data_IF_692199594566
#
_entry.id   IF_692199594566
#
_cell.length_a   1.000
_cell.length_b   1.000
_cell.length_c   1.000
_cell.angle_alpha   90.00
_cell.angle_beta   90.00
_cell.angle_gamma   90.00
#
_symmetry.space_group_name_H-M   'P 1'
#
loop_
_entity.id
_entity.type
_entity.pdbx_description
1 polymer ?
#
# COMPACT_ATOMS: atom_id res chain seq x y z
N UNK A 1 -26.35 29.18 -63.08
CA UNK A 1 -26.30 28.45 -61.46
C UNK A 1 -25.19 28.50 -60.95
N UNK A 2 -24.59 29.48 -60.22
CA UNK A 2 -23.80 29.20 -59.40
C UNK A 2 -23.71 28.79 -58.09
N UNK A 3 -23.36 27.65 -57.75
CA UNK A 3 -23.87 26.96 -56.58
C UNK A 3 -22.50 28.03 -54.87
N UNK A 4 -22.88 28.54 -54.38
CA UNK A 4 -21.70 28.48 -53.51
C UNK A 4 -22.04 27.72 -52.14
N UNK A 5 -21.27 27.02 -51.81
CA UNK A 5 -21.12 26.23 -51.01
C UNK A 5 -20.10 26.62 -49.62
N UNK A 6 -20.98 27.01 -48.54
CA UNK A 6 -20.94 27.46 -47.36
C UNK A 6 -20.26 26.17 -46.52
N UNK A 7 -18.86 26.56 -46.43
CA UNK A 7 -18.33 25.43 -45.41
C UNK A 7 -18.44 25.79 -44.17
N UNK A 8 -19.13 25.54 -43.44
CA UNK A 8 -19.63 25.32 -41.78
C UNK A 8 -18.12 25.10 -41.23
N UNK A 9 -17.11 26.16 -40.58
CA UNK A 9 -16.46 25.33 -39.68
C UNK A 9 -16.61 25.37 -38.32
N UNK A 10 -16.86 23.74 -38.04
CA UNK A 10 -17.62 23.40 -36.40
C UNK A 10 -16.38 23.39 -35.82
N UNK A 11 -16.34 24.55 -34.99
CA UNK A 11 -15.53 24.79 -33.70
C UNK A 11 -15.60 24.11 -32.67
N UNK A 12 -15.27 23.22 -32.47
CA UNK A 12 -15.16 21.90 -31.39
C UNK A 12 -14.11 22.61 -30.54
N UNK A 13 -15.13 23.22 -29.13
CA UNK A 13 -14.86 23.41 -28.10
C UNK A 13 -13.86 22.51 -27.54
N UNK A 14 -12.89 22.14 -27.22
CA UNK A 14 -12.07 21.29 -26.61
C UNK A 14 -12.18 21.71 -25.53
N UNK A 15 -13.14 21.23 -24.48
CA UNK A 15 -13.06 21.49 -23.14
C UNK A 15 -11.81 21.10 -22.34
N UNK A 16 -11.21 21.47 -21.99
CA UNK A 16 -9.42 21.14 -21.15
C UNK A 16 -10.36 20.92 -19.96
N UNK A 17 -10.39 19.73 -19.50
CA UNK A 17 -10.88 19.57 -18.16
C UNK A 17 -10.26 20.10 -17.22
N UNK A 18 -9.90 21.64 -16.36
CA UNK A 18 -9.42 22.05 -15.65
C UNK A 18 -9.69 22.26 -14.15
N UNK A 19 -8.46 21.23 -13.42
CA UNK A 19 -8.54 20.84 -12.11
C UNK A 19 -8.36 22.29 -10.94
N UNK A 20 -9.04 22.43 -10.58
CA UNK A 20 -9.76 23.53 -9.47
C UNK A 20 -9.28 22.79 -8.13
N UNK A 21 -8.11 23.59 -6.99
CA UNK A 21 -8.22 23.23 -5.53
C UNK A 21 -9.07 23.26 -5.19
N UNK A 22 -9.38 21.65 -4.21
CA UNK A 22 -10.61 21.43 -3.26
C UNK A 22 -10.09 21.81 -2.04
N UNK A 23 -9.02 20.86 -1.92
CA UNK A 23 -8.54 20.81 -0.28
C UNK A 23 -6.90 21.03 -0.29
N UNK A 24 -6.27 22.16 0.69
CA UNK A 24 -4.84 21.92 0.97
C UNK A 24 -4.87 21.94 2.32
N UNK A 25 -4.08 20.72 2.38
CA UNK A 25 -3.47 20.44 3.38
C UNK A 25 -2.47 20.89 3.83
N UNK A 26 -2.13 22.07 4.44
CA UNK A 26 -1.50 22.93 4.70
C UNK A 26 -0.95 22.64 6.08
N UNK A 27 0.23 22.68 6.25
CA UNK A 27 1.43 22.48 7.60
C UNK A 27 0.46 22.58 8.97
N UNK A 28 0.15 24.23 8.62
CA UNK A 28 -0.81 24.71 10.16
C UNK A 28 -2.22 23.66 10.60
N UNK A 29 -3.20 23.45 9.57
CA UNK A 29 -4.47 22.53 9.68
C UNK A 29 -3.93 21.00 9.47
N UNK A 30 -2.85 20.62 9.17
CA UNK A 30 -2.68 19.27 8.58
C UNK A 30 -3.27 17.61 9.77
N UNK A 31 -2.75 17.84 10.49
CA UNK A 31 -3.07 16.70 12.12
C UNK A 31 -4.42 17.04 12.08
N UNK A 32 -5.39 18.56 12.03
CA UNK A 32 -6.57 18.35 12.23
C UNK A 32 -7.70 17.58 11.25
N UNK A 33 -6.94 17.89 9.77
CA UNK A 33 -7.66 17.23 8.92
C UNK A 33 -7.51 15.84 8.89
N UNK A 34 -7.10 14.73 10.22
CA UNK A 34 -6.57 13.28 9.43
C UNK A 34 -7.30 12.57 11.32
N UNK A 35 -7.62 11.56 11.20
CA UNK A 35 -7.85 10.86 12.43
C UNK A 35 -6.75 10.09 12.82
N UNK A 36 -6.09 10.09 14.09
CA UNK A 36 -4.43 9.22 14.27
C UNK A 36 -5.00 8.20 14.58
N UNK A 37 -4.76 6.55 13.72
CA UNK A 37 -5.42 5.58 14.59
C UNK A 37 -4.68 5.08 15.57
N UNK A 38 -4.73 4.40 16.65
CA UNK A 38 -3.95 3.45 17.27
C UNK A 38 -4.09 2.50 17.89
N UNK A 39 -5.12 1.91 17.21
CA UNK A 39 -5.61 -0.07 17.18
C UNK A 39 -4.12 -0.94 16.43
N UNK A 40 -4.44 -1.96 16.46
CA UNK A 40 -4.06 -2.88 16.10
C UNK A 40 -3.84 -3.01 14.32
N UNK A 41 -2.25 -3.10 14.42
CA UNK A 41 -2.44 -2.65 12.48
C UNK A 41 -2.85 -4.26 12.00
N UNK A 42 -3.60 -3.67 10.33
CA UNK A 42 -4.37 -4.53 10.45
C UNK A 42 -3.44 -5.19 9.36
N UNK A 43 -2.37 -4.59 9.48
CA UNK A 43 -1.73 -6.06 8.52
C UNK A 43 -0.16 -6.70 9.52
N UNK A 44 -0.69 -7.05 10.45
CA UNK A 44 -0.24 -7.59 11.78
C UNK A 44 1.49 -7.10 11.82
N UNK A 45 1.62 -6.09 11.49
CA UNK A 45 2.93 -5.64 11.69
C UNK A 45 3.24 -5.36 13.47
N UNK A 46 4.57 -5.29 13.21
CA UNK A 46 5.44 -5.13 14.79
C UNK A 46 5.52 -3.68 15.10
N UNK A 47 4.31 -3.41 15.27
CA UNK A 47 4.24 -1.80 15.44
C UNK A 47 2.78 -1.36 16.47
N UNK A 48 3.02 -0.27 17.12
CA UNK A 48 2.54 -0.04 18.08
C UNK A 48 2.12 1.61 17.32
N UNK A 49 0.71 1.77 16.48
CA UNK A 49 0.66 3.11 16.67
C UNK A 49 -0.43 3.92 17.56
N UNK A 50 0.19 4.65 17.92
CA UNK A 50 0.19 6.52 18.65
C UNK A 50 -0.70 7.39 18.65
N UNK A 51 -1.33 8.02 19.41
CA UNK A 51 -2.40 9.05 18.88
C UNK A 51 -1.69 10.34 19.11
N UNK A 52 -2.04 11.39 18.24
CA UNK A 52 -1.59 12.77 18.39
C UNK A 52 -0.91 13.11 19.22
N UNK A 53 -1.25 13.36 20.64
CA UNK A 53 -0.58 13.91 21.80
C UNK A 53 0.60 12.75 22.31
N UNK A 54 0.57 11.61 22.11
CA UNK A 54 1.56 10.82 21.85
C UNK A 54 2.49 11.25 21.35
N UNK A 55 2.48 10.98 20.22
CA UNK A 55 3.49 11.29 18.91
C UNK A 55 4.50 12.59 18.93
N UNK A 56 3.56 14.00 19.58
CA UNK A 56 3.92 15.32 19.37
C UNK A 56 4.83 15.65 20.69
N UNK A 57 4.67 14.74 21.84
CA UNK A 57 5.22 15.00 22.98
C UNK A 57 6.56 13.50 22.86
N UNK A 58 6.47 12.72 21.90
CA UNK A 58 7.70 11.85 21.34
C UNK A 58 8.66 12.95 20.82
N UNK A 59 8.17 13.76 19.80
CA UNK A 59 8.86 14.48 18.64
C UNK A 59 9.10 13.82 17.36
N UNK A 60 7.84 12.58 17.36
CA UNK A 60 7.88 11.74 16.14
C UNK A 60 6.46 12.62 15.45
N UNK A 61 5.77 13.70 16.08
CA UNK A 61 4.82 14.67 14.81
C UNK A 61 5.14 15.96 15.79
N UNK A 62 6.02 16.44 14.23
CA UNK A 62 5.84 18.33 14.43
C UNK A 62 5.56 18.92 13.00
N UNK A 63 5.68 19.96 13.24
CA UNK A 63 5.18 21.37 12.39
C UNK A 63 6.99 22.21 12.33
N UNK A 64 7.40 21.98 11.27
CA UNK A 64 8.90 22.77 11.16
C UNK A 64 8.93 23.25 9.72
N UNK A 65 9.25 24.57 9.78
CA UNK A 65 9.35 25.11 8.49
C UNK A 65 8.39 24.94 7.41
N UNK A 66 7.22 25.37 7.80
CA UNK A 66 6.00 25.18 7.02
C UNK A 66 6.56 23.48 5.95
N UNK A 67 6.56 22.70 6.58
CA UNK A 67 6.29 20.91 6.52
C UNK A 67 5.96 20.72 7.67
N UNK A 68 5.63 19.36 7.38
CA UNK A 68 5.28 17.98 8.36
C UNK A 68 5.94 17.20 8.59
N UNK A 69 6.80 16.63 9.45
CA UNK A 69 7.35 15.89 9.71
C UNK A 69 6.49 15.20 10.33
N UNK A 70 6.73 13.75 10.19
CA UNK A 70 5.74 12.43 10.92
C UNK A 70 7.14 11.11 10.60
N UNK A 71 7.54 10.60 11.89
CA UNK A 71 8.25 9.61 12.44
C UNK A 71 7.93 8.64 12.48
N UNK A 72 9.14 7.77 13.52
CA UNK A 72 8.88 6.45 14.09
C UNK A 72 9.67 6.94 15.32
N UNK A 73 9.57 6.03 16.26
CA UNK A 73 10.47 5.85 17.62
C UNK A 73 12.04 5.12 16.85
N UNK A 74 12.77 5.92 16.79
CA UNK A 74 14.40 5.54 16.92
C UNK A 74 15.36 5.98 17.63
N UNK A 75 14.82 5.54 18.90
CA UNK A 75 16.14 5.49 19.95
C UNK A 75 15.63 4.67 20.96
N UNK A 76 14.52 3.93 21.70
CA UNK A 76 13.91 2.94 22.30
C UNK A 76 13.64 1.81 21.89
N UNK A 77 14.14 0.45 22.82
CA UNK A 77 14.22 -0.67 22.67
C UNK A 77 12.96 -0.91 22.61
N UNK A 78 11.73 -1.52 21.32
CA UNK A 78 9.92 -1.56 21.50
C UNK A 78 9.99 -2.89 22.29
N UNK A 79 8.82 -2.82 22.37
CA UNK A 79 8.06 -3.98 23.26
C UNK A 79 7.11 -3.99 23.26
N UNK A 80 5.98 -5.08 23.43
CA UNK A 80 4.26 -5.48 23.46
C UNK A 80 4.05 -5.32 21.81
N UNK A 81 3.31 -4.07 21.86
CA UNK A 81 2.61 -4.40 20.21
C UNK A 81 3.78 -4.26 19.13
N UNK A 82 4.63 -3.33 19.14
CA UNK A 82 5.60 -3.53 19.12
C UNK A 82 6.28 -1.56 18.54
N UNK A 83 7.33 -1.03 17.84
CA UNK A 83 7.90 -0.05 17.61
C UNK A 83 6.57 1.14 17.39
N UNK A 84 7.07 2.36 18.06
CA UNK A 84 6.12 3.06 18.18
C UNK A 84 6.14 3.96 16.93
N UNK A 85 4.89 4.29 16.08
CA UNK A 85 4.81 4.94 14.90
C UNK A 85 3.61 5.47 14.65
N UNK A 86 3.28 6.05 13.69
CA UNK A 86 1.90 6.61 13.43
C UNK A 86 1.41 6.31 11.75
N UNK A 87 -0.08 5.97 12.28
CA UNK A 87 -0.85 5.99 10.94
C UNK A 87 -2.14 6.90 10.80
N UNK A 88 -2.11 7.87 10.03
CA UNK A 88 -3.26 8.88 9.79
C UNK A 88 -4.03 8.72 8.69
N UNK A 89 -5.50 8.46 8.76
CA UNK A 89 -6.67 8.90 7.84
C UNK A 89 -7.39 10.00 7.70
N UNK A 90 -7.13 10.63 6.15
CA UNK A 90 -8.08 11.72 6.47
C UNK A 90 -9.82 11.82 7.03
N UNK A 91 -10.29 12.38 7.29
CA UNK A 91 -11.29 12.90 8.07
C UNK A 91 -12.06 12.84 6.34
N UNK A 92 -11.80 13.46 5.50
CA UNK A 92 -12.45 13.74 4.54
C UNK A 92 -12.48 12.69 3.55
N UNK A 93 -13.57 11.81 2.59
CA UNK A 93 -13.50 11.01 1.79
C UNK A 93 -13.35 11.60 0.90
N UNK A 94 -12.76 10.76 -0.59
CA UNK A 94 -13.09 10.91 -2.06
C UNK A 94 -13.14 10.28 -2.84
N UNK A 95 -14.45 10.62 -4.26
CA UNK A 95 -15.06 9.69 -4.95
C UNK A 95 -14.21 9.32 -6.58
N UNK A 96 -13.60 10.98 -6.92
CA UNK A 96 -12.09 11.43 -7.78
C UNK A 96 -11.60 12.06 -7.50
N UNK A 97 -10.46 12.66 -8.33
CA UNK A 97 -9.65 13.90 -7.98
C UNK A 97 -8.19 13.46 -8.23
N UNK A 98 -7.38 14.76 -8.75
CA UNK A 98 -5.57 14.69 -8.66
C UNK A 98 -5.60 14.78 -7.31
N UNK A 99 -4.51 14.16 -6.80
CA UNK A 99 -4.26 13.98 -5.61
C UNK A 99 -2.46 14.16 -5.96
N UNK A 100 -2.25 15.60 -5.08
CA UNK A 100 -0.50 16.17 -5.45
C UNK A 100 0.35 16.22 -4.20
N UNK A 101 1.50 14.83 -3.65
CA UNK A 101 1.85 15.34 -2.68
C UNK A 101 3.16 15.65 -3.05
N UNK A 102 3.59 16.55 -1.81
CA UNK A 102 4.87 16.96 -2.03
C UNK A 102 5.87 16.73 -0.75
N UNK A 103 6.65 15.63 -1.25
CA UNK A 103 7.58 15.36 -0.03
C UNK A 103 9.56 15.50 -0.11
N UNK A 104 9.60 16.89 0.86
CA UNK A 104 10.98 16.56 1.08
C UNK A 104 12.27 15.48 1.35
N UNK A 105 11.01 14.03 1.89
CA UNK A 105 11.72 13.25 2.32
C UNK A 105 10.45 12.11 2.78
N UNK A 106 10.89 10.69 2.32
CA UNK A 106 10.21 9.54 2.81
C UNK A 106 11.26 8.13 3.52
N UNK A 107 10.37 7.22 4.08
CA UNK A 107 11.34 6.72 4.88
C UNK A 107 12.33 5.94 4.31
N UNK A 108 13.29 5.65 4.96
CA UNK A 108 14.43 5.29 3.91
C UNK A 108 14.89 4.07 3.10
N UNK A 109 13.92 3.19 3.91
CA UNK A 109 14.03 1.71 3.06
C UNK A 109 14.91 1.36 3.93
N UNK A 110 14.52 0.97 5.43
CA UNK A 110 15.08 0.21 6.43
C UNK A 110 14.83 -0.97 6.45
N UNK A 111 15.76 -1.71 6.74
CA UNK A 111 15.42 -3.68 7.53
C UNK A 111 14.19 -3.30 8.16
N UNK A 112 13.04 -4.12 8.09
CA UNK A 112 12.09 -4.12 8.64
C UNK A 112 11.00 -3.01 8.46
N UNK A 113 10.78 -2.12 7.49
CA UNK A 113 9.89 -1.29 7.49
C UNK A 113 9.24 -1.41 6.53
N UNK A 114 8.00 -0.70 6.71
CA UNK A 114 6.83 -1.00 5.59
C UNK A 114 5.80 0.41 5.68
N UNK A 115 6.69 1.52 4.71
CA UNK A 115 5.62 2.67 4.86
C UNK A 115 5.05 2.52 3.41
N UNK A 116 3.85 3.65 4.00
CA UNK A 116 3.05 3.58 2.26
C UNK A 116 2.34 4.93 2.78
N UNK A 117 2.38 5.62 1.66
CA UNK A 117 0.99 6.27 0.95
C UNK A 117 0.20 6.11 -0.17
N UNK A 118 -1.14 5.75 0.78
CA UNK A 118 -2.26 5.03 -0.37
C UNK A 118 -3.53 5.85 -0.09
N UNK A 119 -4.86 4.91 -0.97
CA UNK A 119 -6.65 5.55 -0.49
C UNK A 119 -6.72 4.25 -0.20
N UNK A 120 -8.07 4.64 0.66
CA UNK A 120 -9.05 3.43 1.47
C UNK A 120 -10.07 3.35 1.38
N UNK A 121 -10.95 2.65 0.35
CA UNK A 121 -12.27 2.82 0.33
C UNK A 121 -13.07 2.20 1.66
N UNK A 122 -14.29 2.15 2.09
CA UNK A 122 -14.92 1.49 3.39
C UNK A 122 -15.24 0.19 2.88
N UNK A 123 -14.89 -0.99 3.60
CA UNK A 123 -15.45 -2.42 3.76
C UNK A 123 -14.44 -2.95 2.53
N UNK A 124 -12.72 -2.93 2.74
CA UNK A 124 -12.12 -3.74 2.13
C UNK A 124 -12.21 -5.29 1.81
N UNK A 125 -11.86 -5.52 0.93
CA UNK A 125 -11.46 -4.51 -0.11
C UNK A 125 -12.65 -4.23 -1.13
N UNK A 126 -13.96 -3.86 -1.07
CA UNK A 126 -14.95 -4.14 -2.07
C UNK A 126 -15.30 -2.77 -2.14
N UNK A 127 -14.40 -1.77 -0.90
CA UNK A 127 -14.80 -0.29 -1.69
C UNK A 127 -13.37 0.41 -2.27
N UNK A 128 -12.25 -0.68 -2.49
CA UNK A 128 -10.97 -0.52 -3.13
C UNK A 128 -9.89 0.07 -2.39
N UNK A 129 -8.59 -0.19 -2.72
CA UNK A 129 -7.55 0.39 -2.20
C UNK A 129 -6.47 0.51 -3.64
N UNK A 130 -5.78 1.88 -3.44
CA UNK A 130 -4.69 2.92 -4.21
C UNK A 130 -3.49 2.40 -3.06
N UNK A 131 -2.27 1.92 -3.82
CA UNK A 131 -1.05 2.18 -3.15
C UNK A 131 -0.14 3.00 -4.17
N UNK A 132 -0.04 4.43 -3.43
CA UNK A 132 0.28 5.11 -4.09
C UNK A 132 2.18 5.30 -4.10
N UNK A 133 2.68 5.50 -2.90
CA UNK A 133 3.85 4.92 -2.25
C UNK A 133 4.09 3.71 -1.14
N UNK A 134 4.22 2.54 -2.18
CA UNK A 134 4.70 1.96 -0.79
C UNK A 134 5.83 0.99 -1.41
N UNK A 135 6.48 0.43 -0.45
CA UNK A 135 7.64 -0.88 -0.31
C UNK A 135 7.98 -1.21 1.13
N UNK A 136 8.91 -2.64 0.79
CA UNK A 136 9.45 -2.65 2.25
C UNK A 136 10.89 -3.13 2.47
N UNK A 137 11.27 -3.27 3.49
CA UNK A 137 12.42 -4.06 3.64
C UNK A 137 13.51 -2.76 2.87
N UNK A 138 14.89 -3.01 2.38
CA UNK A 138 15.78 -2.22 1.84
C UNK A 138 15.51 -1.89 -0.29
N UNK A 139 14.00 -2.15 -0.08
CA UNK A 139 13.25 -2.06 -1.71
C UNK A 139 13.86 -0.52 -1.84
N UNK A 140 14.10 -0.51 -3.40
CA UNK A 140 15.33 1.24 -3.55
C UNK A 140 14.10 1.59 -4.68
N UNK A 141 12.94 1.18 -5.25
CA UNK A 141 11.93 1.97 -6.09
C UNK A 141 10.70 1.30 -6.00
N UNK A 142 9.79 2.19 -5.96
CA UNK A 142 8.22 2.32 -5.42
C UNK A 142 7.46 1.42 -6.13
N UNK A 143 6.65 0.78 -5.35
CA UNK A 143 5.70 -0.27 -5.59
C UNK A 143 4.65 0.49 -5.75
N UNK A 144 3.38 0.34 -6.81
CA UNK A 144 2.33 0.88 -6.81
C UNK A 144 1.27 0.07 -7.12
N UNK A 145 -0.12 -0.43 -6.73
CA UNK A 145 -1.02 -1.37 -6.97
C UNK A 145 -2.39 -0.68 -6.61
N UNK A 146 -3.46 -1.29 -7.16
CA UNK A 146 -4.77 -1.75 -6.78
C UNK A 146 -5.00 -3.15 -6.01
N UNK A 147 -6.28 -3.34 -4.66
CA UNK A 147 -6.71 -3.71 -4.13
C UNK A 147 -8.13 -4.08 -4.56
N UNK A 148 -8.67 -4.43 -5.04
CA UNK A 148 -10.23 -4.76 -5.14
C UNK A 148 -10.88 -6.38 -4.69
N UNK A 149 -12.44 -6.64 -4.86
CA UNK A 149 -12.01 -7.79 -5.11
C UNK A 149 -12.78 -8.30 -6.64
N UNK A 150 -13.14 -9.30 -6.59
CA UNK A 150 -13.29 -9.90 -8.22
C UNK A 150 -13.80 -8.80 -9.33
N UNK A 151 -13.40 -8.68 -10.72
CA UNK A 151 -13.73 -8.56 -11.99
C UNK A 151 -12.97 -6.93 -12.03
N UNK A 152 -11.81 -6.47 -11.62
CA UNK A 152 -10.76 -5.47 -11.91
C UNK A 152 -9.58 -5.91 -12.72
N UNK A 153 -9.50 -5.72 -13.77
CA UNK A 153 -7.92 -6.38 -14.50
C UNK A 153 -7.53 -4.99 -15.11
N UNK A 154 -6.62 -4.65 -14.95
CA UNK A 154 -5.53 -3.89 -15.52
C UNK A 154 -4.89 -4.21 -17.19
N UNK A 155 -4.68 -3.34 -18.37
CA UNK A 155 -4.33 -4.21 -19.65
C UNK A 155 -3.01 -3.48 -19.84
N UNK A 156 -1.96 -4.10 -20.25
CA UNK A 156 -0.71 -3.79 -20.94
C UNK A 156 0.12 -3.03 -21.97
N UNK A 157 -0.80 -1.89 -22.23
CA UNK A 157 -0.94 -1.38 -23.05
C UNK A 157 0.14 -0.13 -23.42
N UNK A 158 1.32 -0.19 -22.97
CA UNK A 158 2.41 0.74 -23.31
C UNK A 158 2.06 2.15 -22.97
N UNK A 159 1.07 2.42 -21.99
CA UNK A 159 0.80 3.71 -21.20
C UNK A 159 1.36 4.25 -20.15
N UNK A 160 2.43 3.62 -19.52
CA UNK A 160 3.43 3.72 -18.24
C UNK A 160 4.54 3.61 -18.26
N UNK A 161 5.73 4.09 -17.60
CA UNK A 161 6.92 3.68 -17.65
C UNK A 161 7.11 2.47 -16.65
N UNK A 162 6.24 2.33 -15.77
CA UNK A 162 6.60 1.37 -14.92
C UNK A 162 6.75 0.17 -15.36
N UNK A 163 6.84 -1.35 -14.71
CA UNK A 163 6.57 -2.87 -14.77
C UNK A 163 5.71 -3.31 -14.57
N UNK A 164 4.83 -3.52 -15.56
CA UNK A 164 3.14 -4.52 -14.76
C UNK A 164 4.00 -5.79 -14.18
N UNK A 165 3.93 -5.99 -13.10
CA UNK A 165 4.17 -7.16 -12.71
C UNK A 165 2.63 -8.65 -12.63
N UNK A 166 1.96 -7.48 -12.15
CA UNK A 166 0.66 -8.68 -11.77
C UNK A 166 -0.68 -7.33 -12.59
N UNK A 167 -1.32 -7.82 -13.38
CA UNK A 167 -2.77 -7.76 -13.84
C UNK A 167 -4.24 -7.77 -13.21
N UNK A 168 -4.22 -8.49 -12.37
CA UNK A 168 -5.14 -9.02 -11.64
C UNK A 168 -5.54 -8.47 -10.49
N UNK A 169 -6.67 -7.27 -10.30
CA UNK A 169 -6.57 -6.28 -8.92
C UNK A 169 -7.50 -7.17 -7.92
N UNK A 170 -8.22 -8.63 -8.15
CA UNK A 170 -8.33 -8.92 -7.42
C UNK A 170 -7.42 -9.72 -6.16
N UNK A 171 -7.70 -9.49 -4.20
CA UNK A 171 -7.34 -9.72 -3.48
C UNK A 171 -7.03 -11.28 -3.67
N UNK A 172 -7.96 -12.04 -4.12
CA UNK A 172 -8.23 -13.23 -4.57
C UNK A 172 -8.21 -13.77 -5.71
N UNK A 173 -7.87 -12.83 -6.27
CA UNK A 173 -7.14 -13.64 -8.18
C UNK A 173 -6.61 -15.00 -8.35
N UNK A 174 -7.16 -15.78 -8.69
CA UNK A 174 -6.77 -16.91 -9.05
C UNK A 174 -5.89 -17.36 -10.06
N UNK A 175 -4.80 -17.93 -9.83
CA UNK A 175 -2.90 -17.88 -10.45
C UNK A 175 -2.30 -16.77 -9.64
N UNK A 176 -2.61 -15.96 -9.17
CA UNK A 176 -1.37 -15.06 -8.33
C UNK A 176 -1.60 -14.88 -6.66
N UNK A 177 -0.23 -14.68 -6.46
CA UNK A 177 -0.55 -14.46 -4.99
C UNK A 177 -1.60 -13.63 -4.01
N UNK A 178 -1.67 -14.44 -3.10
CA UNK A 178 -2.95 -13.97 -2.30
C UNK A 178 -2.42 -12.37 -2.25
N UNK A 179 -3.60 -11.44 -2.10
CA UNK A 179 -3.21 -9.93 -1.62
C UNK A 179 -2.16 -8.93 -2.52
N UNK A 180 -1.92 -9.67 -3.42
CA UNK A 180 -0.65 -9.13 -4.45
C UNK A 180 -1.50 -7.98 -5.18
N UNK A 181 -2.78 -7.75 -5.29
CA UNK A 181 -3.52 -6.68 -6.23
C UNK A 181 -2.75 -6.86 -7.55
N UNK A 182 -3.02 -5.75 -8.62
CA UNK A 182 -2.77 -5.34 -9.64
C UNK A 182 -1.54 -4.35 -9.37
N UNK A 183 -0.21 -4.74 -9.49
CA UNK A 183 1.44 -4.20 -9.14
C UNK A 183 1.67 -4.32 -10.86
N UNK A 184 2.06 -2.53 -10.74
CA UNK A 184 3.45 -2.19 -10.89
C UNK A 184 4.63 -1.46 -10.51
N UNK A 185 5.90 -2.22 -10.56
CA UNK A 185 6.62 -1.52 -10.28
C UNK A 185 7.33 -0.43 -11.16
N UNK A 186 8.06 0.61 -10.12
CA UNK A 186 8.72 1.80 -10.81
C UNK A 186 10.04 1.42 -11.07
N UNK A 187 10.78 1.45 -12.83
CA UNK A 187 11.71 1.14 -12.81
C UNK A 187 12.67 2.15 -12.54
N UNK A 188 12.57 3.43 -11.78
CA UNK A 188 13.39 4.24 -10.97
C UNK A 188 13.92 4.23 -9.63
N UNK A 189 15.08 4.28 -9.24
CA UNK A 189 15.08 3.99 -8.23
C UNK A 189 15.27 5.25 -7.20
N UNK A 190 15.43 6.54 -7.95
CA UNK A 190 14.83 7.44 -7.09
C UNK A 190 13.40 7.90 -7.06
N UNK A 191 12.64 6.78 -7.34
CA UNK A 191 11.17 6.85 -7.06
C UNK A 191 10.77 6.33 -4.97
N UNK A 192 11.93 5.56 -4.79
CA UNK A 192 11.34 5.45 -3.16
C UNK A 192 12.64 5.43 -2.60
N UNK A 193 12.61 5.54 -1.11
CA UNK A 193 13.58 5.41 0.16
C UNK A 193 14.53 6.81 0.51
N UNK A 194 16.04 6.00 0.30
CA UNK A 194 17.25 6.34 -0.03
C UNK A 194 17.37 6.76 -1.27
N UNK A 195 16.99 6.64 -2.27
CA UNK A 195 17.08 7.30 -3.87
C UNK A 195 16.51 8.44 -3.74
N UNK A 196 15.14 8.41 -3.19
CA UNK A 196 14.30 9.14 -3.26
C UNK A 196 14.82 10.51 -2.43
N UNK A 197 15.67 10.28 -1.18
CA UNK A 197 15.70 11.30 -0.32
C UNK A 197 17.41 11.69 -0.79
N UNK A 198 17.57 11.35 -1.32
CA UNK A 198 19.13 11.83 -1.89
C UNK A 198 19.10 12.66 -2.63
N UNK A 199 17.67 12.58 -3.53
CA UNK A 199 17.43 13.63 -4.93
C UNK A 199 16.81 14.97 -3.89
N UNK A 200 16.27 15.06 -2.72
CA UNK A 200 15.51 15.84 -2.29
C UNK A 200 14.27 16.16 -1.98
N UNK A 201 13.78 14.70 -2.33
CA UNK A 201 12.50 13.88 -2.81
C UNK A 201 11.96 14.62 -4.00
N UNK A 202 10.82 14.69 -4.31
CA UNK A 202 9.93 14.99 -5.18
C UNK A 202 8.34 14.97 -5.14
N UNK A 203 7.55 14.63 -6.23
CA UNK A 203 6.22 14.80 -6.03
C UNK A 203 5.49 13.52 -6.33
N UNK A 204 4.77 13.06 -6.09
CA UNK A 204 3.68 12.29 -6.45
C UNK A 204 2.48 12.80 -6.95
N UNK A 205 2.04 12.28 -7.91
CA UNK A 205 0.39 12.99 -8.50
C UNK A 205 -0.28 11.96 -9.10
N UNK A 206 -1.12 11.38 -8.43
CA UNK A 206 -2.29 10.69 -8.67
C UNK A 206 -3.63 11.31 -9.10
N UNK A 207 -3.97 10.68 -10.58
CA UNK A 207 -5.27 11.17 -10.70
C UNK A 207 -6.31 10.40 -11.00
N UNK A 208 -7.19 10.20 -11.05
CA UNK A 208 -8.33 9.33 -10.47
C UNK A 208 -9.56 9.38 -10.85
N UNK A 209 -10.17 9.35 -12.17
CA UNK A 209 -11.31 9.17 -13.33
C UNK A 209 -12.51 8.09 -12.78
N UNK A 210 -13.39 8.31 -13.50
CA UNK A 210 -13.66 7.34 -13.32
C UNK A 210 -13.75 6.18 -14.77
N UNK A 211 -12.67 6.40 -15.93
CA UNK A 211 -12.14 5.41 -16.55
C UNK A 211 -10.59 5.26 -15.93
N UNK A 212 -9.61 5.59 -15.14
CA UNK A 212 -8.94 5.01 -14.96
C UNK A 212 -8.25 5.55 -13.41
N UNK A 213 -6.92 5.30 -12.87
CA UNK A 213 -6.27 5.50 -12.12
C UNK A 213 -4.64 5.90 -12.70
N UNK A 214 -4.39 6.78 -12.67
CA UNK A 214 -2.78 7.38 -13.25
C UNK A 214 -1.43 7.53 -12.04
N UNK A 215 -0.88 7.45 -11.73
CA UNK A 215 0.64 7.69 -10.78
C UNK A 215 1.78 8.16 -11.47
N UNK A 216 1.54 9.95 -11.13
CA UNK A 216 2.77 10.33 -11.48
C UNK A 216 4.30 10.21 -10.96
N UNK A 217 5.44 9.88 -10.85
CA UNK A 217 6.60 10.34 -9.85
C UNK A 217 7.18 11.42 -10.42
N UNK A 218 7.42 12.83 -9.86
CA UNK A 218 8.36 13.46 -10.50
C UNK A 218 9.84 13.95 -9.66
N UNK A 219 10.79 13.42 -9.90
CA UNK A 219 11.78 14.05 -8.90
C UNK A 219 12.25 15.59 -8.78
N UNK A 220 12.51 16.07 -7.76
CA UNK A 220 12.66 17.22 -7.18
C UNK A 220 12.73 18.15 -8.43
N UNK A 221 13.76 17.54 -9.31
CA UNK A 221 14.32 19.03 -10.42
C UNK A 221 13.41 19.17 -11.63
N UNK A 222 12.31 17.87 -12.03
CA UNK A 222 11.80 17.81 -12.54
C UNK A 222 10.26 18.31 -12.85
N UNK A 223 9.49 18.81 -11.56
CA UNK A 223 8.42 19.06 -11.04
C UNK A 223 7.58 19.60 -12.34
N UNK A 224 6.67 19.35 -12.82
CA UNK A 224 6.12 20.88 -13.86
C UNK A 224 5.34 21.79 -13.63
N UNK A 225 5.49 23.15 -13.91
CA UNK A 225 5.44 24.16 -13.20
C UNK A 225 3.89 24.75 -12.75
N UNK A 226 2.90 23.95 -13.36
CA UNK A 226 1.89 23.85 -13.44
C UNK A 226 1.01 23.45 -12.32
N UNK A 227 2.27 22.27 -11.55
CA UNK A 227 1.89 22.09 -10.40
C UNK A 227 2.49 22.88 -9.24
N UNK A 228 3.66 23.62 -9.63
CA UNK A 228 4.36 24.49 -8.63
C UNK A 228 3.14 25.95 -8.83
N UNK A 229 2.62 25.66 -9.89
CA UNK A 229 2.06 27.22 -9.95
C UNK A 229 0.46 27.33 -9.40
N UNK A 230 0.17 26.17 -9.00
CA UNK A 230 -1.43 25.39 -8.38
C UNK A 230 -2.40 25.40 -9.73
N UNK A 231 -1.73 25.28 -10.77
CA UNK A 231 -3.01 25.20 -11.97
C UNK A 231 -2.70 23.48 -12.62
N UNK A 232 -3.04 22.36 -11.42
CA UNK A 232 -1.91 21.03 -12.75
C UNK A 232 -2.84 20.75 -13.99
N UNK A 233 -2.00 20.74 -14.69
CA UNK A 233 -2.94 19.87 -15.95
C UNK A 233 -2.06 18.77 -16.40
N UNK A 234 -2.73 17.51 -16.07
CA UNK A 234 -2.12 15.80 -16.22
C UNK A 234 -1.29 15.43 -17.85
N UNK A 235 -2.48 16.65 -18.49
CA UNK A 235 -2.67 16.20 -20.80
C UNK A 235 -0.47 16.50 -20.93
N UNK A 236 0.07 17.07 -19.95
CA UNK A 236 0.92 17.61 -20.48
C UNK A 236 2.16 17.24 -19.91
N UNK A 237 2.04 15.98 -18.70
CA UNK A 237 2.69 15.70 -18.22
C UNK A 237 3.78 14.20 -17.79
N UNK A 238 3.83 13.90 -19.42
CA UNK A 238 4.36 12.70 -20.37
C UNK A 238 3.12 11.58 -19.39
N UNK A 239 4.29 10.24 -19.91
CA UNK A 239 3.73 8.88 -19.37
C UNK A 239 3.45 8.74 -17.81
N UNK A 240 2.78 8.42 -17.20
CA UNK A 240 2.76 8.09 -15.78
C UNK A 240 3.07 7.31 -15.61
N UNK A 241 4.43 7.20 -14.24
CA UNK A 241 4.93 5.46 -13.58
C UNK A 241 3.94 4.05 -13.76
N UNK A 242 2.70 4.97 -13.31
CA UNK A 242 1.65 3.85 -13.61
C UNK A 242 0.31 4.34 -14.38
N UNK A 243 -0.35 3.38 -14.97
CA UNK A 243 -1.93 3.43 -15.48
C UNK A 243 -2.54 2.44 -14.64
N UNK A 244 -3.33 2.53 -14.33
CA UNK A 244 -4.39 1.25 -14.17
C UNK A 244 -5.97 1.92 -14.72
N UNK A 245 -6.15 1.17 -16.19
CA UNK A 245 -6.81 1.13 -17.28
C UNK A 245 -6.93 -0.28 -17.94
N UNK A 246 -7.93 -0.64 -18.08
CA UNK A 246 -8.76 -2.17 -18.56
C UNK A 246 -10.23 -2.27 -18.17
N UNK A 247 -9.98 -4.09 -18.57
CA UNK A 247 -11.30 -4.79 -18.14
C UNK A 247 -11.50 -4.29 -16.42
N UNK A 248 -11.87 -3.30 -16.12
CA UNK A 248 -12.33 -3.08 -14.72
C UNK A 248 -13.23 -1.43 -14.66
N UNK A 249 -14.36 -1.71 -14.30
CA UNK A 249 -15.56 -0.74 -13.92
C UNK A 249 -15.11 0.15 -12.37
N UNK A 250 -14.02 1.36 -12.36
CA UNK A 250 -13.19 1.85 -11.41
C UNK A 250 -14.85 2.47 -10.85
N UNK A 251 -15.50 3.31 -11.29
CA UNK A 251 -16.52 3.76 -10.16
C UNK A 251 -17.36 2.23 -9.67
N UNK A 252 -17.28 1.13 -9.79
CA UNK A 252 -17.86 0.25 -9.03
C UNK A 252 -16.73 -0.42 -7.80
N UNK A 253 -15.36 0.16 -8.45
CA UNK A 253 -14.49 -0.89 -7.43
C UNK A 253 -14.19 0.32 -6.51
N UNK A 254 -13.69 1.84 -6.60
CA UNK A 254 -13.30 2.15 -5.77
C UNK A 254 -14.42 3.79 -5.24
N UNK A 255 -14.51 3.71 -3.95
CA UNK A 255 -15.34 4.83 -3.64
C UNK A 255 -15.29 5.09 -2.07
N UNK A 256 -15.47 6.63 -2.02
CA UNK A 256 -15.29 7.39 -0.81
C UNK A 256 -13.70 6.80 0.38
N UNK A 257 -12.97 6.91 -0.66
CA UNK A 257 -11.39 6.66 -0.76
C UNK A 257 -11.20 7.85 0.58
N UNK A 258 -10.46 7.29 1.75
CA UNK A 258 -9.55 8.35 2.33
C UNK A 258 -8.15 7.60 2.13
N UNK A 259 -7.73 9.28 2.19
CA UNK A 259 -6.23 8.79 2.06
C UNK A 259 -5.44 8.78 3.40
N UNK A 260 -4.51 7.65 3.26
CA UNK A 260 -3.94 7.12 4.59
C UNK A 260 -2.19 7.45 4.69
N UNK A 261 -1.81 7.45 5.65
CA UNK A 261 -0.24 7.60 5.38
C UNK A 261 0.52 6.79 6.94
N UNK A 262 1.13 6.11 6.69
CA UNK A 262 1.86 5.11 7.72
C UNK A 262 3.20 4.59 7.68
N UNK A 263 3.71 4.15 8.63
CA UNK A 263 4.75 3.49 8.67
C UNK A 263 4.90 2.12 9.57
N UNK A 264 4.13 1.03 9.00
CA UNK A 264 4.07 -0.34 9.64
C UNK A 264 5.70 -0.71 9.67
N UNK A 265 5.67 -1.89 10.49
CA UNK A 265 7.00 -2.95 10.68
C UNK A 265 6.91 -4.32 10.34
N UNK A 266 7.24 -4.97 9.75
CA UNK A 266 7.01 -6.32 9.45
C UNK A 266 6.30 -6.80 8.52
N UNK A 267 5.34 -7.67 9.41
CA UNK A 267 3.68 -8.01 8.95
C UNK A 267 3.86 -8.95 8.24
N UNK A 268 2.38 -8.35 7.33
CA UNK A 268 2.14 -9.65 6.28
C UNK A 268 2.92 -9.52 5.02
N UNK A 269 3.76 -8.61 4.58
CA UNK A 269 4.63 -7.93 3.74
C UNK A 269 6.02 -8.28 4.20
N UNK A 270 6.66 -7.18 4.86
CA UNK A 270 7.73 -6.49 5.00
C UNK A 270 8.66 -8.08 5.67
N UNK A 271 7.58 -8.56 6.52
CA UNK A 271 8.25 -9.57 7.36
C UNK A 271 8.25 -11.33 7.03
N UNK A 272 7.40 -11.37 5.79
CA UNK A 272 7.59 -12.34 5.42
C UNK A 272 8.19 -12.68 4.44
N UNK A 273 8.97 -11.60 3.41
CA UNK A 273 9.96 -11.26 2.61
C UNK A 273 11.18 -11.67 3.29
N UNK A 274 11.35 -11.07 4.85
CA UNK A 274 12.13 -10.89 5.27
C UNK A 274 13.44 -11.64 5.19
N UNK A 275 13.33 -13.26 4.93
CA UNK A 275 14.24 -13.92 4.69
C UNK A 275 15.03 -14.63 3.67
N UNK A 276 14.43 -13.14 2.79
CA UNK A 276 14.55 -13.61 1.04
C UNK A 276 15.45 -12.45 0.90
N UNK A 277 15.01 -11.31 1.81
CA UNK A 277 15.88 -9.93 1.19
C UNK A 277 17.04 -10.22 2.05
N UNK A 278 18.20 -10.16 0.43
CA UNK A 278 19.69 -10.21 0.79
C UNK A 278 20.67 -9.20 1.63
N UNK A 279 19.88 -8.02 2.28
CA UNK A 279 19.85 -7.11 3.32
C UNK A 279 20.07 -7.52 4.34
N UNK A 280 18.84 -8.10 4.63
CA UNK A 280 17.87 -7.61 5.86
C UNK A 280 17.98 -9.19 6.36
N UNK A 281 18.16 -10.17 5.73
CA UNK A 281 18.03 -11.86 6.41
C UNK A 281 19.51 -11.89 7.64
N UNK A 282 20.25 -11.21 6.85
CA UNK A 282 22.08 -11.30 7.56
C UNK A 282 21.81 -10.69 9.07
N UNK A 283 20.83 -9.43 9.26
CA UNK A 283 20.56 -8.62 10.37
C UNK A 283 20.33 -9.35 11.40
N UNK A 284 19.22 -10.15 11.47
CA UNK A 284 18.79 -10.93 12.42
C UNK A 284 17.93 -12.39 12.31
N UNK A 285 17.68 -13.00 13.11
CA UNK A 285 16.62 -14.25 12.76
C UNK A 285 15.39 -14.19 12.37
N UNK A 286 14.82 -13.06 12.80
CA UNK A 286 13.23 -12.53 12.16
C UNK A 286 13.42 -11.04 12.14
N UNK A 287 12.42 -10.63 11.27
CA UNK A 287 12.42 -9.44 11.43
C UNK A 287 11.80 -8.21 12.91
N UNK A 288 10.78 -9.15 13.60
CA UNK A 288 10.92 -8.44 14.93
C UNK A 288 11.73 -8.35 15.77
N UNK A 289 12.54 -9.18 15.53
CA UNK A 289 14.37 -9.52 16.61
C UNK A 289 14.56 -8.25 16.18
N UNK A 290 14.78 -7.53 14.77
CA UNK A 290 15.73 -6.68 14.29
C UNK A 290 15.04 -5.66 14.49
N UNK A 291 13.71 -5.29 14.15
CA UNK A 291 12.99 -3.99 14.29
C UNK A 291 12.88 -3.39 16.26
N UNK A 292 12.94 -4.50 16.69
CA UNK A 292 12.57 -4.45 18.61
C UNK A 292 13.84 -4.11 18.90
N UNK A 293 14.81 -4.23 18.45
CA UNK A 293 16.83 -4.15 18.93
C UNK A 293 17.23 -3.38 18.42
N UNK A 294 17.04 -2.78 17.39
CA UNK A 294 18.17 -1.64 16.86
C UNK A 294 17.40 -0.23 16.59
N UNK A 295 16.95 0.73 17.53
CA UNK A 295 16.47 1.43 17.29
C UNK A 295 16.81 2.45 16.33
N UNK A 296 18.28 2.37 16.68
CA UNK A 296 18.88 3.49 15.75
C UNK A 296 18.90 3.10 14.05
N UNK A 297 18.51 2.29 13.69
CA UNK A 297 18.35 2.08 12.22
C UNK A 297 17.49 3.07 11.73
N UNK A 298 16.65 3.16 12.37
CA UNK A 298 15.43 3.57 12.40
C UNK A 298 15.06 5.43 12.18
N UNK A 299 16.22 6.42 12.80
CA UNK A 299 16.73 7.42 12.31
C UNK A 299 16.20 8.10 11.38
N UNK A 300 16.28 7.74 9.89
CA UNK A 300 15.90 8.01 8.59
C UNK A 300 14.45 7.73 7.55
N UNK A 301 13.48 7.31 9.09
CA UNK A 301 12.56 6.48 8.56
C UNK A 301 11.65 7.37 8.87
N UNK A 302 11.31 8.66 8.76
CA UNK A 302 10.17 9.52 8.41
C UNK A 302 9.64 10.07 7.09
N UNK A 303 8.73 10.90 7.14
CA UNK A 303 8.23 11.44 6.14
C UNK A 303 8.01 12.80 6.25
N UNK A 304 8.68 13.78 5.51
CA UNK A 304 8.79 15.07 5.59
C UNK A 304 7.95 15.67 4.30
N UNK A 305 6.54 16.10 4.74
CA UNK A 305 5.69 16.50 3.84
C UNK A 305 5.77 18.06 3.56
N UNK A 306 6.10 18.61 2.41
CA UNK A 306 6.07 19.78 2.15
C UNK A 306 4.51 20.64 1.71
N UNK A 307 3.83 19.36 0.83
CA UNK A 307 2.44 19.79 0.96
C UNK A 307 1.58 18.30 0.08
N UNK A 308 0.36 18.56 0.44
CA UNK A 308 -0.95 17.73 0.21
C UNK A 308 -2.07 18.54 -0.28
N UNK A 309 -2.30 18.60 -1.72
CA UNK A 309 -2.93 18.98 -2.38
C UNK A 309 -4.09 18.01 -2.95
N UNK A 310 -5.21 18.32 -2.63
CA UNK A 310 -6.56 17.84 -3.76
C UNK A 310 -7.21 18.39 -4.68
N UNK A 311 -7.51 17.83 -6.08
CA UNK A 311 -8.41 18.81 -6.83
C UNK A 311 -9.33 18.31 -7.51
N UNK A 312 -10.67 18.83 -8.20
CA UNK A 312 -11.36 18.25 -8.57
C UNK A 312 -11.13 18.73 -9.90
N UNK A 313 -11.86 18.05 -10.97
CA UNK A 313 -11.93 18.14 -12.01
C UNK A 313 -13.19 19.82 -12.08
N UNK A 314 -13.06 20.44 -12.48
CA UNK A 314 -14.66 21.81 -12.95
C UNK A 314 -15.08 22.12 -11.37
N UNK A 315 -14.50 22.05 -9.90
CA UNK A 315 -14.48 22.81 -9.00
C UNK A 315 -15.99 21.44 -8.79
N UNK A 316 -16.28 20.68 -9.01
CA UNK A 316 -17.37 19.83 -8.67
C UNK A 316 -17.34 19.45 -7.13
N UNK A 317 -16.97 20.18 -5.84
CA UNK A 317 -17.39 19.73 -4.60
C UNK A 317 -18.97 19.08 -4.75
N UNK A 318 -19.01 17.94 -3.90
CA UNK A 318 -20.37 17.51 -3.67
C UNK A 318 -21.66 18.67 -3.68
N UNK A 319 -22.52 18.34 -4.17
CA UNK A 319 -23.60 19.75 -4.76
C UNK A 319 -24.17 19.69 -3.15
N UNK A 320 -24.20 21.33 -2.80
CA UNK A 320 -24.78 21.67 -2.14
C UNK A 320 -26.52 21.35 -1.89
N UNK A 321 -26.69 20.50 -0.59
CA UNK A 321 -28.07 20.02 -0.02
C UNK A 321 -28.74 21.43 -0.08
N UNK A 322 -29.94 21.74 -1.15
CA UNK A 322 -30.70 22.36 -1.23
C UNK A 322 -31.31 22.05 -0.16
N UNK A 323 -31.37 23.26 0.74
CA UNK A 323 -31.96 24.07 1.75
C UNK A 323 -32.95 24.37 1.25
N UNK A 324 -33.90 23.88 1.22
CA UNK A 324 -35.56 24.43 0.68
C UNK A 324 -35.48 26.22 1.18
N UNK A 325 -35.78 26.91 0.72
CA UNK A 325 -36.00 28.43 1.44
C UNK A 325 -37.08 28.49 2.17
N UNK A 326 -37.07 28.50 3.63
CA UNK A 326 -38.58 28.64 4.19
C UNK A 326 -38.53 30.48 4.01
N UNK A 327 -39.94 29.91 3.45
CA UNK A 327 -41.32 31.35 3.50
C UNK A 327 -40.90 32.30 4.52
N UNK A 328 -40.43 33.33 4.64
CA UNK A 328 -41.04 34.76 5.58
C UNK A 328 -42.21 34.91 6.04
N UNK A 329 -42.14 34.84 7.59
CA UNK A 329 -43.67 35.14 8.26
C UNK A 329 -44.21 36.82 7.83
N UNK A 330 -45.45 36.67 7.53
CA UNK A 330 -45.72 37.91 7.60
C UNK A 330 -46.47 38.23 8.69
N UNK A 331 -45.91 39.74 9.27
CA UNK A 331 -46.59 40.01 10.35
C UNK A 331 -47.96 40.27 10.34
N UNK A 332 -48.74 39.89 11.53
CA UNK A 332 -50.38 40.22 12.20
C UNK A 332 -50.21 40.20 13.33
N UNK A 333 -50.88 41.03 13.60
CA UNK A 333 -51.31 42.13 15.40
C UNK A 333 -52.15 40.59 16.09
N UNK A 334 -52.20 40.91 17.37
CA UNK A 334 -52.23 40.13 18.45
C UNK A 334 -53.83 39.91 19.10
N UNK A 335 -54.94 38.68 19.16
CA UNK A 335 -55.85 38.48 19.55
C UNK A 335 -55.52 37.15 20.49
N UNK A 336 -56.13 37.74 21.86
CA UNK A 336 -56.32 36.87 22.75
C UNK A 336 -55.92 34.93 23.35
N UNK A 337 -56.00 34.95 24.42
CA UNK A 337 -55.59 33.30 24.45
C UNK A 337 -56.76 32.36 24.83
N UNK A 338 -56.04 31.02 24.36
CA UNK A 338 -57.13 30.04 24.80
C UNK A 338 -55.76 29.05 24.94
N UNK A 339 -55.72 28.60 26.01
CA UNK A 339 -55.40 27.41 27.15
C UNK A 339 -54.69 25.88 26.03
N UNK A 340 -53.89 25.42 26.45
CA UNK A 340 -53.10 24.36 26.19
C UNK A 340 -53.45 23.35 26.85
N UNK A 341 -53.44 21.95 26.69
CA UNK A 341 -53.18 20.76 27.42
C UNK A 341 -51.70 20.35 27.27
N UNK A 342 -51.19 20.14 28.58
CA UNK A 342 -50.13 19.70 29.04
C UNK A 342 -49.78 18.43 28.69
N UNK A 343 -48.94 18.08 27.68
CA UNK A 343 -48.47 16.99 27.26
C UNK A 343 -47.57 16.20 28.00
N UNK A 344 -47.29 15.16 28.53
CA UNK A 344 -46.41 14.63 29.55
C UNK A 344 -45.16 14.20 29.27
N UNK A 345 -43.93 14.24 30.17
CA UNK A 345 -42.26 13.92 30.33
C UNK A 345 -42.78 11.98 30.26
N UNK A 346 -42.47 11.52 29.20
CA UNK A 346 -42.31 9.94 29.23
C UNK A 346 -40.82 9.95 29.75
N UNK A 347 -40.61 9.12 31.02
CA UNK A 347 -39.64 8.86 31.65
C UNK A 347 -39.69 7.51 30.91
N UNK A 348 -38.01 6.92 30.49
CA UNK A 348 -37.60 6.04 30.64
C UNK A 348 -37.10 5.22 31.95
N UNK A 349 -37.96 4.38 31.90
CA UNK A 349 -37.64 3.44 32.91
C UNK A 349 -36.17 2.23 32.57
N UNK A 350 -35.29 2.26 33.24
CA UNK A 350 -34.00 1.25 33.08
C UNK A 350 -35.03 -0.27 33.86
N UNK A 351 -34.72 -1.20 32.62
CA UNK A 351 -35.13 -2.66 33.42
C UNK A 351 -33.67 -3.48 33.66
N UNK A 352 -33.29 -3.37 34.68
CA UNK A 352 -32.19 -4.58 35.09
C UNK A 352 -32.77 -5.60 35.22
N UNK A 353 -32.53 -6.86 34.66
CA UNK A 353 -32.76 -8.20 34.86
C UNK A 353 -31.45 -9.13 33.88
N UNK A 354 -30.61 -9.83 35.10
CA UNK A 354 -29.41 -10.41 34.15
C UNK A 354 -29.77 -11.93 34.36
N UNK A 355 -30.13 -12.59 33.69
CA UNK A 355 -29.89 -14.00 33.98
C UNK A 355 -28.72 -14.67 33.99
N UNK A 356 -28.39 -15.58 35.08
CA UNK A 356 -27.32 -16.10 35.57
C UNK A 356 -27.32 -17.29 34.56
N UNK A 357 -26.37 -17.77 33.72
CA UNK A 357 -26.21 -18.84 32.63
C UNK A 357 -24.96 -20.01 34.03
N UNK A 358 -26.20 -20.78 34.01
CA UNK A 358 -25.52 -22.46 34.83
C UNK A 358 -24.91 -23.07 33.59
N UNK A 359 -23.62 -22.85 33.57
CA UNK A 359 -22.64 -23.89 33.07
C UNK A 359 -23.13 -25.66 33.39
N UNK A 360 -23.76 -26.18 32.59
CA UNK A 360 -24.06 -27.39 32.22
C UNK A 360 -22.67 -28.30 31.28
N UNK A 361 -22.15 -29.69 31.36
CA UNK A 361 -20.74 -29.81 31.02
C UNK A 361 -21.22 -30.44 29.62
N UNK A 362 -20.98 -30.34 28.38
CA UNK A 362 -21.57 -31.37 27.50
C UNK A 362 -20.97 -32.54 27.33
N UNK A 363 -21.36 -33.36 27.12
CA UNK A 363 -20.48 -34.52 27.12
C UNK A 363 -20.08 -35.06 25.86
N UNK A 364 -18.50 -35.35 25.78
CA UNK A 364 -17.40 -35.39 24.68
C UNK A 364 -18.18 -37.19 23.96
N UNK A 365 -17.78 -36.85 22.15
CA UNK A 365 -18.17 -37.87 21.79
C UNK A 365 -16.68 -39.14 22.18
N UNK A 366 -16.89 -40.35 22.38
CA UNK A 366 -16.42 -41.19 22.60
C UNK A 366 -16.06 -42.10 21.30
N UNK A 367 -14.69 -42.18 20.72
CA UNK A 367 -14.03 -42.32 19.66
C UNK A 367 -13.79 -44.09 20.18
N UNK A 368 -14.37 -45.18 19.72
CA UNK A 368 -13.59 -46.42 19.89
C UNK A 368 -12.37 -46.84 19.09
N UNK A 369 -11.17 -47.19 19.43
CA UNK A 369 -10.41 -47.91 19.13
C UNK A 369 -9.83 -49.17 19.71
N UNK A 370 -9.51 -49.97 19.18
CA UNK A 370 -8.94 -51.45 19.47
C UNK A 370 -7.98 -51.56 20.53
N UNK A 371 -8.13 -52.40 21.80
CA UNK A 371 -7.21 -52.92 22.87
C UNK A 371 -5.99 -53.53 22.13
N UNK A 372 -4.66 -53.45 22.10
CA UNK A 372 -3.54 -54.67 22.10
C UNK A 372 -2.57 -54.59 23.34
N UNK A 373 -2.92 -54.81 24.11
CA UNK A 373 -2.23 -55.72 24.99
C UNK A 373 -0.46 -55.32 25.42
N UNK A 374 -0.23 -54.58 26.98
CA UNK A 374 0.86 -54.26 27.27
C UNK A 374 1.03 -54.42 28.58
N UNK A 375 1.94 -55.33 28.70
CA UNK A 375 2.23 -56.19 30.48
C UNK A 375 3.59 -55.49 31.11
N UNK A 376 3.23 -55.23 32.04
CA UNK A 376 4.58 -55.21 33.29
C UNK A 376 6.21 -54.18 32.92
N UNK A 377 6.03 -53.89 33.72
CA UNK A 377 7.53 -54.45 34.78
C UNK A 377 8.65 -53.49 35.15
N UNK A 378 8.15 -52.39 36.33
CA UNK A 378 9.06 -51.92 37.40
C UNK A 378 10.28 -51.19 36.85
N UNK A 379 10.82 -50.43 37.93
CA UNK A 379 12.18 -50.08 38.19
C UNK A 379 13.06 -48.74 38.09
N UNK A 380 12.58 -48.09 39.08
CA UNK A 380 13.60 -46.86 39.91
C UNK A 380 14.89 -46.74 39.85
N UNK A 381 15.12 -45.16 40.13
CA UNK A 381 16.15 -44.61 40.96
C UNK A 381 17.50 -44.32 40.31
N UNK A 382 17.37 -42.62 40.17
CA UNK A 382 18.80 -42.48 40.57
C UNK A 382 20.27 -42.37 39.52
N UNK A 383 20.35 -40.76 39.73
CA UNK A 383 21.82 -40.55 39.82
C UNK A 383 22.31 -40.43 38.76
N UNK A 384 23.49 -39.03 38.17
CA UNK A 384 24.48 -38.24 38.55
C UNK A 384 25.39 -38.53 37.14
N UNK A 385 25.75 -37.53 36.73
CA UNK A 385 27.50 -37.32 36.22
C UNK A 385 27.64 -37.26 34.81
N UNK A 386 27.92 -36.25 34.05
CA UNK A 386 29.40 -35.73 33.42
C UNK A 386 30.26 -36.09 32.44
N UNK A 387 30.49 -35.64 31.86
CA UNK A 387 31.61 -35.39 30.37
C UNK A 387 31.48 -36.32 29.16
N UNK A 388 31.11 -35.37 28.37
CA UNK A 388 32.02 -34.56 27.26
C UNK A 388 33.31 -35.39 26.54
N UNK A 389 33.74 -34.81 25.37
CA UNK A 389 34.52 -35.15 24.26
C UNK A 389 34.50 -36.57 23.40
N UNK A 390 33.87 -35.46 21.98
CA UNK A 390 34.73 -34.98 20.98
C UNK A 390 35.58 -36.57 20.50
N UNK A 391 35.57 -36.13 19.06
CA UNK A 391 36.61 -36.68 18.06
C UNK A 391 36.51 -37.90 17.32
N UNK A 392 36.08 -38.20 15.97
CA UNK A 392 36.42 -38.71 15.09
C UNK A 392 36.55 -39.96 15.22
N UNK A 393 36.32 -40.97 14.33
CA UNK A 393 36.79 -41.00 12.59
C UNK A 393 35.88 -42.05 11.87
N UNK A 394 35.93 -41.50 10.41
CA UNK A 394 36.25 -41.92 9.37
C UNK A 394 35.70 -43.51 9.26
N UNK A 395 35.36 -43.85 7.91
CA UNK A 395 35.79 -44.36 6.49
C UNK A 395 35.09 -45.94 6.42
N UNK A 396 34.13 -45.83 5.20
CA UNK A 396 34.82 -46.58 3.84
C UNK A 396 33.62 -47.92 4.08
N UNK A 397 32.67 -48.19 3.48
CA UNK A 397 32.62 -49.20 2.08
C UNK A 397 32.02 -50.12 2.08
N UNK A 398 31.15 -49.95 0.99
CA UNK A 398 30.79 -50.95 0.06
C UNK A 398 30.15 -52.58 -0.16
N UNK A 399 29.40 -52.38 -1.04
CA UNK A 399 28.74 -53.50 -1.88
C UNK A 399 27.17 -54.29 -0.97
N UNK A 400 26.17 -54.12 -1.61
CA UNK A 400 25.68 -54.41 -2.86
C UNK A 400 24.84 -55.84 -3.01
N UNK A 401 23.67 -54.91 -4.09
CA UNK A 401 22.60 -55.96 -4.97
C UNK A 401 22.01 -56.67 -4.60
N UNK A 402 20.69 -56.11 -4.96
CA UNK A 402 19.60 -57.32 -5.80
C UNK A 402 17.91 -56.68 -4.87
N UNK A 403 17.32 -55.95 -5.94
CA UNK A 403 16.70 -56.34 -7.51
C UNK A 403 15.50 -56.84 -7.31
N UNK A 404 14.80 -56.24 -8.95
CA UNK A 404 13.71 -56.25 -8.68
C UNK A 404 12.74 -54.95 -8.72
N UNK A 405 12.08 -54.25 -9.89
CA UNK A 405 11.52 -54.67 -11.15
C UNK A 405 9.47 -53.90 -11.41
N UNK A 406 10.08 -53.50 -12.41
CA UNK A 406 8.43 -52.65 -12.92
C UNK A 406 8.42 -51.48 -13.06
N UNK A 407 8.00 -50.25 -13.72
CA UNK A 407 7.57 -50.21 -15.45
C UNK A 407 7.09 -49.33 -15.58
N UNK A 408 7.93 -48.17 -15.79
CA UNK A 408 7.35 -47.68 -17.01
C UNK A 408 6.98 -46.94 -18.49
N UNK A 409 6.08 -47.48 -19.16
CA UNK A 409 5.80 -46.96 -20.53
C UNK A 409 6.00 -45.48 -21.20
N UNK A 410 6.64 -45.68 -22.47
CA UNK A 410 7.08 -44.53 -23.62
C UNK A 410 5.84 -44.24 -24.07
N UNK A 411 6.21 -42.98 -24.28
CA UNK A 411 5.77 -42.35 -26.05
C UNK A 411 5.70 -40.85 -26.02
N UNK A 412 6.58 -39.92 -26.70
CA UNK A 412 7.42 -40.34 -27.78
C UNK A 412 7.47 -39.24 -28.80
N UNK A 413 8.81 -38.42 -28.63
CA UNK A 413 8.92 -37.78 -29.81
C UNK A 413 10.02 -37.70 -31.00
N UNK A 414 9.76 -37.77 -31.88
CA UNK A 414 10.95 -37.61 -33.02
C UNK A 414 11.65 -36.51 -33.83
N UNK A 415 12.75 -37.03 -33.73
CA UNK A 415 13.98 -35.57 -34.56
C UNK A 415 13.48 -35.25 -35.86
N UNK A 416 13.73 -33.95 -36.12
CA UNK A 416 14.51 -33.67 -37.49
C UNK A 416 15.49 -32.77 -37.80
N UNK A 417 16.91 -33.09 -37.86
CA UNK A 417 18.42 -32.33 -38.38
C UNK A 417 18.48 -31.77 -39.73
N UNK A 418 19.19 -31.21 -39.54
CA UNK A 418 19.88 -30.49 -40.66
C UNK A 418 19.89 -28.67 -40.82
N UNK A 419 20.69 -27.68 -40.85
CA UNK A 419 21.92 -27.88 -41.52
C UNK A 419 22.80 -26.69 -41.27
N UNK A 420 24.27 -26.86 -41.25
CA UNK A 420 24.93 -25.82 -41.15
C UNK A 420 25.76 -25.78 -42.39
N UNK A 421 25.66 -24.44 -43.03
CA UNK A 421 26.50 -24.39 -44.30
C UNK A 421 27.44 -22.78 -43.89
N UNK A 422 28.90 -22.86 -44.29
CA UNK A 422 29.89 -21.78 -44.01
C UNK A 422 30.03 -20.94 -45.09
N UNK A 423 30.26 -19.72 -44.98
CA UNK A 423 31.09 -19.08 -46.30
C UNK A 423 31.99 -17.71 -45.61
N UNK A 424 33.25 -17.59 -45.71
CA UNK A 424 34.20 -17.16 -45.76
C UNK A 424 33.78 -15.72 -46.54
N UNK A 425 34.58 -14.19 -46.20
CA UNK A 425 35.14 -13.42 -46.88
C UNK A 425 34.69 -12.06 -46.25
N UNK A 426 35.95 -10.96 -45.59
CA UNK A 426 37.27 -10.65 -46.11
C UNK A 426 37.28 -9.19 -46.81
N UNK A 427 38.34 -8.73 -46.25
CA UNK A 427 38.82 -6.94 -46.14
C UNK A 427 37.78 -5.89 -45.54
N UNK A 428 38.19 -5.22 -44.79
CA UNK A 428 39.92 -4.13 -45.45
C UNK A 428 39.42 -2.96 -44.88
N UNK A 429 40.81 -2.48 -44.04
CA UNK A 429 41.22 -1.22 -43.46
C UNK A 429 40.27 0.20 -42.96
N UNK A 430 40.69 0.54 -42.34
CA UNK A 430 42.21 1.40 -42.41
C UNK A 430 41.72 3.12 -41.78
N UNK A 431 41.97 3.10 -40.86
CA UNK A 431 41.58 4.72 -40.48
C UNK A 431 41.64 5.32 -39.15
N UNK A 432 42.56 5.82 -38.69
CA UNK A 432 43.30 6.87 -37.24
C UNK A 432 42.60 7.80 -37.09
N UNK A 433 42.52 7.65 -36.33
CA UNK A 433 41.79 9.62 -35.44
C UNK A 433 41.68 10.01 -34.30
N UNK A 434 42.15 10.24 -33.98
CA UNK A 434 42.52 11.03 -32.49
C UNK A 434 42.28 12.51 -32.06
N UNK A 435 42.09 12.74 -31.08
CA UNK A 435 41.55 14.94 -30.79
C UNK A 435 39.66 14.96 -30.66
N UNK A 436 39.61 15.08 -29.42
CA UNK A 436 40.17 16.20 -28.31
C UNK A 436 38.87 16.87 -28.07
N UNK A 437 38.88 17.56 -26.85
CA UNK A 437 38.23 17.95 -26.36
C UNK A 437 37.71 19.38 -26.51
N UNK A 438 36.55 19.84 -26.15
CA UNK A 438 35.82 20.81 -24.88
C UNK A 438 34.53 20.63 -24.62
#
# INVERSE_FOLDING_TARGET
MRSTFSVLSLLVASATASYVLEDDYAASSFASMFDFFTGDDPTHGYVNYINQQQAQNQGMYKVENGAVYMGVDSSNVASGRGRDSIRISSKKEYNHGLFILDLAHMPAGACGTWPAFWLLGPNWPYGGEVDIIEGVNTQSANSMALHTDAGCSISHTGDFSGTLSTDNCDVAAPGQGTNVGCAIHSQDSSSFGQGFNNNGGGVFATEWTSDYISIWFFSRGAIPSDISGGNPDPSNWGLPAAKFAGACDIDAKFQNQKMIMNVAFCGDWAGSVWSTDSTCAPQASTCQDYVQNNPSAFQNTYWMINSLRVYSENGAGPAPTQSQPSASPTVTSPGQPTTEPTASITTFETITNIPTVTNTPVPQPTTDQPQTTGSGGNGNGNGGNNANWQGWNDNNNNGGSGGGGFGGGRGGSGGSGGSWGGGRGGGGGGGRGSWGGR
#
